data_IF_631612878486
#
_entry.id   IF_631612878486
#
_cell.length_a   1.000
_cell.length_b   1.000
_cell.length_c   1.000
_cell.angle_alpha   90.00
_cell.angle_beta   90.00
_cell.angle_gamma   90.00
#
_symmetry.space_group_name_H-M   'P 1'
#
loop_
_entity.id
_entity.type
_entity.pdbx_description
1 polymer ?
#
# COMPACT_ATOMS: atom_id res chain seq x y z
N UNK A 1 -11.17 -19.13 21.11
CA UNK A 1 -12.14 -19.04 19.68
C UNK A 1 -10.64 -17.67 19.71
N UNK A 2 -10.14 -17.54 18.53
CA UNK A 2 -8.59 -16.61 18.67
C UNK A 2 -9.34 -15.03 18.57
N UNK A 3 -9.00 -14.52 19.27
CA UNK A 3 -8.60 -13.20 19.52
C UNK A 3 -8.30 -12.06 17.96
N UNK A 4 -9.58 -12.19 17.01
CA UNK A 4 -9.93 -11.34 15.87
C UNK A 4 -9.27 -10.19 15.93
N UNK A 5 -8.23 -9.64 16.91
CA UNK A 5 -7.59 -8.76 17.51
C UNK A 5 -7.50 -7.11 16.38
N UNK A 6 -8.56 -6.67 15.59
CA UNK A 6 -8.21 -5.23 14.91
C UNK A 6 -7.04 -4.52 15.32
N UNK A 7 -5.92 -4.69 14.29
CA UNK A 7 -5.19 -4.16 14.60
C UNK A 7 -4.79 -2.74 13.69
N UNK A 8 -4.27 -1.76 14.93
CA UNK A 8 -3.92 -0.29 13.81
C UNK A 8 -2.49 -0.92 13.32
N UNK A 9 -2.47 -0.13 11.67
CA UNK A 9 -1.63 -0.72 10.47
C UNK A 9 -1.09 0.46 10.19
N UNK A 10 0.33 0.75 10.16
CA UNK A 10 1.12 1.19 8.69
C UNK A 10 1.45 0.25 7.53
N UNK A 11 1.26 0.72 6.97
CA UNK A 11 2.02 -0.13 5.31
C UNK A 11 2.61 0.70 4.60
N UNK A 12 3.76 -0.38 4.28
CA UNK A 12 5.35 0.58 3.73
C UNK A 12 4.93 0.23 2.35
N UNK A 13 4.93 0.11 1.00
CA UNK A 13 4.69 -0.16 -0.15
C UNK A 13 5.01 0.43 -1.17
N UNK A 14 5.82 -0.08 -2.24
CA UNK A 14 5.79 0.81 -3.52
C UNK A 14 5.53 0.23 -4.70
N UNK A 15 5.88 -1.17 -4.79
CA UNK A 15 5.49 -1.97 -5.73
C UNK A 15 4.38 -2.59 -5.98
N UNK A 16 3.85 -2.65 -7.62
CA UNK A 16 2.59 -3.87 -7.76
C UNK A 16 2.54 -4.67 -6.75
N UNK A 17 3.53 -5.35 -6.73
CA UNK A 17 2.86 -6.91 -5.84
C UNK A 17 2.72 -7.01 -4.16
N UNK A 18 2.93 -5.32 -4.10
CA UNK A 18 2.33 -4.88 -2.68
C UNK A 18 0.99 -4.85 -2.49
N UNK A 19 0.12 -4.09 -3.26
CA UNK A 19 -0.62 -4.07 -3.88
C UNK A 19 -1.86 -5.00 -2.95
N UNK A 20 -1.94 -6.23 -3.58
CA UNK A 20 -2.57 -7.38 -2.70
C UNK A 20 -2.46 -7.75 -1.47
N UNK A 21 -1.47 -7.40 -0.96
CA UNK A 21 -1.65 -7.46 0.71
C UNK A 21 -1.76 -6.58 1.27
N UNK A 22 -1.93 -4.99 0.68
CA UNK A 22 -2.51 -4.21 1.32
C UNK A 22 -4.07 -4.76 1.27
N UNK A 23 -4.89 -4.87 0.08
CA UNK A 23 -5.99 -5.34 -0.14
C UNK A 23 -6.39 -6.74 0.87
N UNK A 24 -5.56 -7.29 0.76
CA UNK A 24 -5.98 -8.34 2.38
C UNK A 24 -5.90 -8.06 3.40
N UNK A 25 -4.80 -7.00 4.19
CA UNK A 25 -4.70 -6.38 4.90
C UNK A 25 -6.58 -6.13 5.57
N UNK A 26 -6.80 -4.83 4.74
CA UNK A 26 -8.62 -4.21 4.58
C UNK A 26 -9.25 -5.62 4.56
N UNK A 27 -9.36 -6.36 3.92
CA UNK A 27 -10.36 -7.25 3.91
C UNK A 27 -10.02 -8.40 5.13
N UNK A 28 -9.29 -8.10 6.17
CA UNK A 28 -9.38 -8.98 7.06
C UNK A 28 -9.75 -8.21 8.32
N UNK A 29 -10.02 -6.64 7.98
CA UNK A 29 -10.70 -5.92 9.29
C UNK A 29 -9.86 -5.26 10.06
N UNK A 30 -8.14 -5.51 9.30
CA UNK A 30 -7.80 -4.58 10.16
C UNK A 30 -7.80 -2.75 9.80
N UNK A 31 -7.14 -1.85 10.71
CA UNK A 31 -7.13 -0.33 10.30
C UNK A 31 -5.99 -0.18 9.88
N UNK A 32 -6.08 0.12 8.78
CA UNK A 32 -4.83 0.57 8.07
C UNK A 32 -5.14 2.09 8.48
N UNK A 33 -4.11 2.66 9.40
CA UNK A 33 -3.79 4.10 9.62
C UNK A 33 -2.90 5.12 8.68
N UNK A 34 -2.11 4.47 7.71
CA UNK A 34 -1.22 5.20 6.89
C UNK A 34 -0.64 4.19 5.79
N UNK A 35 0.00 4.90 4.78
CA UNK A 35 0.10 3.77 3.82
C UNK A 35 1.59 5.36 3.22
N UNK A 36 2.69 4.28 3.20
CA UNK A 36 3.92 5.02 3.12
C UNK A 36 4.28 4.40 1.86
N UNK A 37 4.86 5.38 0.44
CA UNK A 37 5.27 4.75 -0.51
C UNK A 37 6.24 5.58 -0.95
N UNK A 38 7.20 5.02 -2.01
CA UNK A 38 8.20 5.67 -2.69
C UNK A 38 7.80 7.04 -2.74
N UNK A 39 7.87 8.30 -3.38
CA UNK A 39 7.19 9.96 -3.66
C UNK A 39 7.78 9.45 -5.26
N UNK A 40 6.55 9.94 -6.20
CA UNK A 40 6.29 10.02 -7.41
C UNK A 40 7.72 10.15 -8.39
N UNK A 41 7.93 9.55 -8.84
CA UNK A 41 9.14 10.06 -9.72
C UNK A 41 8.99 9.53 -10.96
N UNK A 42 10.14 10.52 -12.06
CA UNK A 42 10.02 10.21 -13.22
C UNK A 42 10.71 8.95 -13.57
N UNK A 43 9.45 8.10 -14.79
CA UNK A 43 9.94 6.79 -15.28
C UNK A 43 9.55 6.95 -16.92
N UNK A 44 10.76 5.74 -17.36
CA UNK A 44 10.71 5.64 -18.67
C UNK A 44 11.20 6.74 -19.53
N UNK A 45 10.95 6.42 -20.85
CA UNK A 45 11.24 7.49 -21.91
C UNK A 45 10.40 8.81 -21.61
N UNK A 46 10.94 9.77 -21.75
CA UNK A 46 10.14 11.19 -21.67
C UNK A 46 9.51 11.78 -20.02
N UNK A 47 10.46 10.85 -19.01
CA UNK A 47 10.34 10.95 -17.45
C UNK A 47 9.12 11.68 -17.28
N UNK A 48 8.01 11.23 -17.71
CA UNK A 48 6.81 11.01 -17.30
C UNK A 48 6.58 10.90 -15.99
N UNK A 49 6.02 11.69 -15.16
CA UNK A 49 5.75 11.45 -13.12
C UNK A 49 5.05 10.14 -13.10
N UNK A 50 5.50 9.43 -12.32
CA UNK A 50 4.42 8.39 -12.18
C UNK A 50 4.24 7.98 -10.85
N UNK A 51 2.96 7.89 -10.42
CA UNK A 51 2.61 7.29 -8.99
C UNK A 51 3.27 5.90 -8.89
N UNK A 52 3.49 5.53 -7.57
CA UNK A 52 3.46 4.62 -6.95
C UNK A 52 2.25 3.79 -7.00
N UNK A 53 1.77 2.22 -7.62
CA UNK A 53 1.08 1.78 -7.40
C UNK A 53 0.70 1.55 -5.82
N UNK A 54 0.88 1.41 -4.85
CA UNK A 54 0.25 1.34 -3.69
C UNK A 54 -0.31 3.17 -3.43
N UNK A 55 -0.40 4.04 -4.10
CA UNK A 55 -0.25 4.87 -4.11
C UNK A 55 -1.74 5.38 -4.68
N UNK A 56 -2.41 4.82 -5.44
CA UNK A 56 -3.25 4.80 -6.45
C UNK A 56 -4.17 3.23 -5.65
N UNK A 57 -4.03 2.48 -4.85
CA UNK A 57 -5.20 1.62 -4.54
C UNK A 57 -5.80 2.05 -3.36
#
# INVERSE_FOLDING_TARGET
>A
MSDNKQLRIVFMGTPDFSVPTLEALIQAGHSIVGVYCQPDKQKGRGKQVQMPPVKVA
#
